data_IF_568169322818
#
_entry.id   IF_568169322818
#
_cell.length_a   1.000
_cell.length_b   1.000
_cell.length_c   1.000
_cell.angle_alpha   90.00
_cell.angle_beta   90.00
_cell.angle_gamma   90.00
#
_symmetry.space_group_name_H-M   'P 1'
#
loop_
_entity.id
_entity.type
_entity.pdbx_description
1 polymer ?
#
# COMPACT_ATOMS: atom_id res chain seq x y z
N UNK A 1 -74.41 23.94 72.58
CA UNK A 1 -73.18 23.46 72.17
C UNK A 1 -73.14 22.53 70.89
N UNK A 2 -72.41 22.95 70.11
CA UNK A 2 -71.69 22.08 68.87
C UNK A 2 -72.04 20.53 69.29
N UNK A 3 -72.40 20.10 68.00
CA UNK A 3 -71.06 18.99 66.98
C UNK A 3 -72.03 18.77 65.48
N UNK A 4 -70.99 19.68 64.68
CA UNK A 4 -70.29 19.27 63.88
C UNK A 4 -70.62 18.08 63.59
N UNK A 5 -71.20 17.87 62.13
CA UNK A 5 -70.94 17.23 60.73
C UNK A 5 -69.86 17.21 59.97
N UNK A 6 -69.04 16.64 60.00
CA UNK A 6 -68.23 16.58 58.52
C UNK A 6 -68.70 15.69 57.37
N UNK A 7 -69.23 16.39 56.48
CA UNK A 7 -69.84 15.83 55.19
C UNK A 7 -69.18 16.89 54.43
N UNK A 8 -67.43 16.66 54.07
CA UNK A 8 -66.95 16.88 52.75
C UNK A 8 -65.83 16.60 52.19
N UNK A 9 -65.58 15.21 52.49
CA UNK A 9 -64.23 14.48 52.44
C UNK A 9 -64.25 14.29 50.66
N UNK A 10 -65.29 13.64 50.25
CA UNK A 10 -65.04 13.10 48.62
C UNK A 10 -64.49 14.33 47.63
N UNK A 11 -65.04 15.91 47.82
CA UNK A 11 -64.74 16.40 47.11
C UNK A 11 -63.45 16.97 46.80
N UNK A 12 -62.57 16.68 47.93
CA UNK A 12 -60.87 17.23 48.46
C UNK A 12 -60.42 15.64 47.77
N UNK A 13 -60.82 14.95 47.97
CA UNK A 13 -60.17 13.50 47.42
C UNK A 13 -60.20 13.60 45.80
N UNK A 14 -61.20 13.73 45.23
CA UNK A 14 -61.36 13.70 44.03
C UNK A 14 -59.82 15.51 43.20
N UNK A 15 -60.38 16.15 43.79
CA UNK A 15 -58.89 17.30 43.71
C UNK A 15 -57.50 16.78 43.77
N UNK A 16 -57.23 16.16 44.92
CA UNK A 16 -56.22 15.27 45.48
C UNK A 16 -55.43 14.45 44.58
N UNK A 17 -56.37 13.74 43.89
CA UNK A 17 -56.64 12.49 42.69
C UNK A 17 -55.73 13.22 41.49
N UNK A 18 -56.76 14.24 41.11
CA UNK A 18 -55.98 14.83 39.83
C UNK A 18 -55.03 16.17 40.05
N UNK A 19 -54.80 16.52 41.20
CA UNK A 19 -53.54 16.94 41.11
C UNK A 19 -51.97 15.86 41.14
N UNK A 20 -52.46 14.67 42.00
CA UNK A 20 -51.64 13.67 41.70
C UNK A 20 -51.34 13.40 40.39
N UNK A 21 -52.34 12.90 39.24
CA UNK A 21 -52.40 12.67 37.90
C UNK A 21 -51.73 13.29 37.37
N UNK A 22 -51.63 14.76 37.46
CA UNK A 22 -50.59 15.87 36.62
C UNK A 22 -49.30 15.57 37.50
N UNK A 23 -48.70 15.80 38.25
CA UNK A 23 -47.70 15.19 38.60
C UNK A 23 -47.14 14.01 38.05
N UNK A 24 -48.16 12.89 38.42
CA UNK A 24 -47.34 11.66 37.41
C UNK A 24 -47.05 11.99 36.17
N UNK A 25 -47.91 12.53 35.12
CA UNK A 25 -48.10 12.97 34.04
C UNK A 25 -47.23 14.07 33.47
N UNK A 26 -46.45 14.33 34.52
CA UNK A 26 -45.33 15.84 34.13
C UNK A 26 -44.27 14.67 34.62
N UNK A 27 -43.95 14.07 35.40
CA UNK A 27 -43.17 12.84 35.52
C UNK A 27 -42.78 12.00 34.57
N UNK A 28 -43.68 11.42 33.59
CA UNK A 28 -43.75 10.67 32.00
C UNK A 28 -42.77 11.46 31.51
N UNK A 29 -43.97 12.79 31.18
CA UNK A 29 -43.45 13.90 30.22
C UNK A 29 -42.06 14.03 30.27
N UNK A 30 -41.52 14.14 31.36
CA UNK A 30 -39.64 14.76 31.56
C UNK A 30 -39.06 13.07 31.68
N UNK A 31 -39.49 11.80 32.07
CA UNK A 31 -39.03 11.01 31.58
C UNK A 31 -38.71 10.43 29.83
N UNK A 32 -39.94 10.66 28.85
CA UNK A 32 -39.88 10.23 27.81
C UNK A 32 -38.63 11.73 27.36
N UNK A 33 -38.78 12.86 27.69
CA UNK A 33 -38.15 14.11 26.85
C UNK A 33 -36.23 13.63 27.53
N UNK A 34 -36.32 12.48 28.54
CA UNK A 34 -34.86 12.47 28.84
C UNK A 34 -34.24 11.15 28.35
N UNK A 35 -35.32 10.43 28.04
CA UNK A 35 -35.19 9.43 27.24
C UNK A 35 -35.25 9.42 25.23
N UNK A 36 -35.77 10.42 24.98
CA UNK A 36 -35.51 10.81 23.47
C UNK A 36 -33.74 11.69 23.60
N UNK A 37 -33.89 12.38 24.34
CA UNK A 37 -32.43 13.30 24.67
C UNK A 37 -31.28 12.32 24.76
N UNK A 38 -31.27 11.22 25.80
CA UNK A 38 -29.85 10.06 25.85
C UNK A 38 -30.32 9.51 24.33
N UNK A 39 -31.22 8.64 23.60
CA UNK A 39 -31.17 8.39 22.64
C UNK A 39 -30.89 9.44 21.47
N UNK A 40 -30.89 10.62 21.05
CA UNK A 40 -30.69 11.68 20.52
C UNK A 40 -28.78 12.26 20.68
N UNK A 41 -28.24 12.22 22.39
CA UNK A 41 -26.87 11.82 22.47
C UNK A 41 -26.23 10.43 22.04
N UNK A 42 -27.28 9.43 22.35
CA UNK A 42 -26.07 8.34 21.89
C UNK A 42 -26.39 7.76 19.91
N UNK A 43 -27.24 8.60 19.26
CA UNK A 43 -27.45 8.86 17.76
C UNK A 43 -25.92 9.77 17.29
N UNK A 44 -25.74 11.11 18.34
CA UNK A 44 -24.67 11.60 18.11
C UNK A 44 -23.31 11.46 18.23
N UNK A 45 -23.17 10.65 19.17
CA UNK A 45 -21.70 9.95 19.54
C UNK A 45 -21.63 8.90 18.84
N UNK A 46 -22.55 8.15 18.15
CA UNK A 46 -22.54 6.96 16.90
C UNK A 46 -21.65 7.49 15.70
N UNK A 47 -22.83 8.55 15.68
CA UNK A 47 -22.38 9.86 14.06
C UNK A 47 -21.04 10.17 14.26
N UNK A 48 -20.63 10.77 15.65
CA UNK A 48 -19.47 11.59 15.63
C UNK A 48 -18.05 10.26 15.40
N UNK A 49 -18.77 8.55 16.48
CA UNK A 49 -17.42 7.92 16.10
C UNK A 49 -17.51 7.14 14.85
N UNK A 50 -18.38 7.34 13.75
CA UNK A 50 -18.68 6.95 12.28
C UNK A 50 -17.87 7.64 11.63
N UNK A 51 -17.86 9.17 11.91
CA UNK A 51 -17.43 10.15 11.15
C UNK A 51 -15.45 10.45 11.47
N UNK A 52 -15.49 10.32 12.95
CA UNK A 52 -13.78 10.03 13.25
C UNK A 52 -13.09 8.74 12.51
N UNK A 53 -14.01 7.23 12.18
CA UNK A 53 -13.26 5.82 12.03
C UNK A 53 -13.40 7.10 10.27
N UNK A 54 -14.08 7.54 9.64
CA UNK A 54 -13.73 7.57 8.19
C UNK A 54 -13.13 8.33 7.92
N UNK A 55 -12.64 9.71 8.29
CA UNK A 55 -11.64 10.13 8.55
C UNK A 55 -10.04 9.85 8.41
N UNK A 56 -10.29 8.26 9.51
CA UNK A 56 -9.27 7.67 10.06
C UNK A 56 -8.71 6.73 8.47
N UNK A 57 -9.61 5.98 7.97
CA UNK A 57 -9.89 4.90 6.81
C UNK A 57 -9.57 6.12 5.67
N UNK A 58 -10.08 7.66 5.60
CA UNK A 58 -9.63 8.33 4.80
C UNK A 58 -7.74 8.67 4.48
N UNK A 59 -7.74 9.11 5.78
CA UNK A 59 -5.93 9.75 5.94
C UNK A 59 -5.15 8.22 5.92
N UNK A 60 -5.33 6.79 5.96
CA UNK A 60 -5.22 5.63 5.71
C UNK A 60 -5.09 5.38 4.63
N UNK A 61 -5.83 5.75 3.77
CA UNK A 61 -6.27 5.42 2.45
C UNK A 61 -5.13 6.34 1.50
N UNK A 62 -5.25 7.37 1.74
CA UNK A 62 -4.22 8.66 1.56
C UNK A 62 -2.57 8.72 1.93
N UNK A 63 -2.54 8.00 3.07
CA UNK A 63 -0.71 7.35 3.49
C UNK A 63 -0.53 6.29 2.48
N UNK A 64 -1.18 5.50 2.47
CA UNK A 64 -0.94 3.80 1.75
C UNK A 64 -0.99 4.49 0.08
N UNK A 65 -2.00 5.43 -0.17
CA UNK A 65 -1.57 5.90 -1.51
C UNK A 65 -0.37 6.78 -1.93
N UNK A 66 -0.33 7.32 -0.74
CA UNK A 66 1.34 7.87 -1.22
C UNK A 66 2.53 7.20 -0.69
N UNK A 67 2.44 6.44 -0.16
CA UNK A 67 3.46 5.22 0.10
C UNK A 67 3.47 4.26 -0.80
N UNK A 68 2.61 4.11 -1.97
CA UNK A 68 2.46 3.40 -3.07
C UNK A 68 3.04 3.99 -4.51
N UNK A 69 2.51 5.60 -4.36
CA UNK A 69 3.36 6.66 -5.38
C UNK A 69 4.88 6.79 -5.02
N UNK A 70 5.40 6.76 -3.84
CA UNK A 70 6.82 6.63 -3.76
C UNK A 70 7.25 5.28 -3.74
N UNK A 71 6.76 4.37 -3.60
CA UNK A 71 7.56 3.42 -3.72
C UNK A 71 8.03 2.76 -5.35
N UNK A 72 6.63 3.38 -5.97
CA UNK A 72 6.56 3.31 -7.39
C UNK A 72 7.51 3.84 -8.27
N UNK A 73 8.13 5.52 -7.26
CA UNK A 73 8.83 6.49 -7.78
C UNK A 73 10.19 5.68 -7.87
N UNK A 74 10.51 5.18 -6.61
CA UNK A 74 11.62 4.54 -6.31
C UNK A 74 12.30 2.98 -6.91
N UNK A 75 10.81 2.31 -7.42
CA UNK A 75 11.65 1.64 -7.92
C UNK A 75 11.58 1.17 -9.68
N UNK A 76 10.98 2.72 -10.05
CA UNK A 76 11.37 3.42 -11.52
C UNK A 76 12.70 3.74 -11.82
N UNK A 77 12.80 4.89 -10.60
CA UNK A 77 14.53 5.37 -10.43
C UNK A 77 15.00 4.27 -10.60
N UNK A 78 15.26 3.49 -9.43
CA UNK A 78 16.29 1.80 -9.44
C UNK A 78 16.26 1.04 -10.37
N UNK A 79 14.98 0.87 -11.30
CA UNK A 79 15.08 0.27 -12.51
C UNK A 79 15.77 1.26 -13.56
N UNK A 80 15.84 2.32 -13.57
CA UNK A 80 16.19 3.31 -14.16
C UNK A 80 17.97 3.24 -14.02
N UNK A 81 18.17 3.45 -12.85
CA UNK A 81 19.78 3.35 -12.39
C UNK A 81 20.05 1.81 -12.63
N UNK A 82 19.67 0.92 -12.30
CA UNK A 82 19.85 -0.63 -13.36
C UNK A 82 20.01 -0.85 -14.50
N UNK A 83 19.15 -0.24 -15.25
CA UNK A 83 19.18 -0.09 -16.79
C UNK A 83 20.32 0.84 -17.47
N UNK A 84 21.06 2.15 -16.98
CA UNK A 84 22.07 2.98 -17.07
C UNK A 84 23.50 2.16 -16.37
N UNK A 85 23.54 1.54 -15.43
CA UNK A 85 24.34 0.60 -15.05
C UNK A 85 24.92 -0.43 -16.00
N UNK A 86 23.91 -0.88 -16.32
CA UNK A 86 24.15 -2.20 -17.44
C UNK A 86 25.06 -1.64 -18.71
N UNK A 87 26.11 -2.08 -18.57
CA UNK A 87 27.71 -2.03 -19.55
C UNK A 87 27.11 -3.11 -20.54
N UNK A 88 27.88 -2.77 -21.44
CA UNK A 88 28.03 -3.35 -22.83
C UNK A 88 29.02 -4.29 -23.51
N UNK A 89 29.36 -5.14 -23.97
CA UNK A 89 30.09 -5.90 -24.06
C UNK A 89 30.00 -6.17 -25.79
N UNK A 90 31.31 -5.35 -26.75
CA UNK A 90 31.36 -5.95 -27.63
C UNK A 90 32.07 -7.41 -28.34
N UNK A 91 32.36 -7.90 -29.19
CA UNK A 91 32.47 -9.12 -29.48
C UNK A 91 32.62 -8.79 -31.43
N UNK A 92 34.22 -9.03 -31.49
CA UNK A 92 34.80 -9.18 -32.32
C UNK A 92 35.40 -10.50 -32.51
N UNK A 93 34.67 -11.14 -33.38
CA UNK A 93 35.52 -12.64 -33.80
C UNK A 93 35.18 -13.10 -34.81
N UNK A 94 36.52 -13.61 -35.74
CA UNK A 94 36.45 -13.87 -36.89
C UNK A 94 36.95 -15.40 -37.19
N UNK A 95 36.52 -16.00 -38.02
CA UNK A 95 35.21 -15.54 -38.89
C UNK A 95 33.97 -15.93 -38.13
N UNK A 96 33.62 -16.42 -36.87
CA UNK A 96 32.68 -17.00 -36.16
C UNK A 96 33.22 -17.52 -35.34
N UNK A 97 31.88 -17.50 -33.75
CA UNK A 97 32.47 -18.56 -32.88
C UNK A 97 31.23 -18.54 -31.81
N UNK A 98 31.17 -19.61 -31.21
CA UNK A 98 29.85 -19.91 -30.08
C UNK A 98 30.36 -19.25 -29.03
N UNK A 99 29.29 -18.15 -28.36
CA UNK A 99 30.42 -17.29 -27.00
C UNK A 99 29.06 -17.62 -26.07
N UNK A 100 29.95 -18.05 -24.86
CA UNK A 100 29.42 -18.46 -23.60
C UNK A 100 30.03 -17.17 -22.44
N UNK A 101 29.41 -16.98 -21.77
CA UNK A 101 29.74 -15.89 -20.39
C UNK A 101 29.06 -16.40 -18.96
N UNK A 102 30.23 -16.86 -18.16
CA UNK A 102 29.73 -17.59 -16.54
C UNK A 102 29.29 -18.64 -17.22
N UNK A 103 29.34 -19.66 -18.33
CA UNK A 103 28.14 -20.90 -18.25
C UNK A 103 27.07 -20.90 -18.98
N UNK A 104 26.17 -19.26 -19.40
CA UNK A 104 25.50 -19.45 -20.14
C UNK A 104 26.14 -18.86 -21.66
N UNK A 105 25.04 -19.92 -22.86
CA UNK A 105 25.65 -19.39 -24.30
C UNK A 105 24.82 -18.21 -24.45
N UNK A 106 25.42 -17.35 -25.15
CA UNK A 106 24.48 -16.55 -25.83
C UNK A 106 24.52 -16.46 -27.54
N UNK A 107 25.16 -17.48 -27.95
CA UNK A 107 24.86 -17.89 -29.55
C UNK A 107 26.13 -17.55 -30.23
N UNK A 108 26.24 -17.30 -31.65
CA UNK A 108 26.95 -17.47 -32.63
C UNK A 108 27.38 -15.92 -32.78
N UNK A 109 28.52 -15.30 -32.83
CA UNK A 109 28.44 -13.93 -33.41
C UNK A 109 29.74 -14.51 -34.95
N UNK A 110 29.29 -14.04 -35.86
CA UNK A 110 29.35 -12.29 -36.02
C UNK A 110 27.62 -11.89 -36.39
N UNK A 111 26.44 -11.77 -36.47
CA UNK A 111 25.70 -11.56 -36.49
C UNK A 111 24.79 -10.29 -35.46
N UNK A 112 25.73 -10.79 -34.37
CA UNK A 112 25.09 -10.47 -32.66
C UNK A 112 26.67 -10.30 -32.38
N UNK A 113 27.01 -8.99 -32.12
CA UNK A 113 28.47 -8.25 -31.63
C UNK A 113 28.30 -7.62 -30.37
N UNK A 114 27.06 -7.81 -29.74
CA UNK A 114 26.97 -6.95 -28.71
C UNK A 114 25.94 -7.49 -27.41
N UNK A 115 25.96 -7.37 -26.34
CA UNK A 115 25.66 -7.53 -25.21
C UNK A 115 25.35 -7.04 -24.27
N UNK A 116 24.24 -6.67 -23.37
CA UNK A 116 24.75 -6.05 -22.27
C UNK A 116 23.84 -6.78 -21.51
N UNK A 117 24.98 -6.46 -20.40
CA UNK A 117 25.48 -7.36 -19.26
C UNK A 117 25.22 -6.09 -17.87
N UNK A 118 24.98 -6.64 -16.78
CA UNK A 118 25.10 -5.90 -15.69
C UNK A 118 26.73 -5.81 -15.00
N UNK A 119 26.73 -4.93 -14.45
CA UNK A 119 28.57 -4.47 -13.92
C UNK A 119 28.60 -5.68 -13.14
N UNK A 120 30.18 -6.00 -13.42
CA UNK A 120 30.88 -7.24 -12.86
C UNK A 120 31.56 -8.36 -13.64
N UNK A 121 32.19 -8.83 -13.15
CA UNK A 121 33.48 -9.69 -14.11
C UNK A 121 32.63 -10.96 -14.61
N UNK A 122 33.15 -11.21 -15.66
CA UNK A 122 32.63 -12.33 -16.34
C UNK A 122 33.61 -13.05 -17.22
N UNK A 123 33.41 -14.69 -17.25
CA UNK A 123 34.32 -15.30 -17.65
C UNK A 123 33.76 -15.62 -18.88
N UNK A 124 34.33 -15.38 -20.41
CA UNK A 124 33.88 -15.06 -21.38
C UNK A 124 35.13 -16.44 -22.15
N UNK A 125 34.14 -17.60 -22.74
CA UNK A 125 34.77 -18.83 -23.54
C UNK A 125 34.11 -18.85 -24.85
N UNK A 126 34.75 -18.73 -25.86
CA UNK A 126 34.75 -18.61 -27.26
C UNK A 126 35.12 -19.78 -27.90
N UNK A 127 34.18 -20.57 -28.37
CA UNK A 127 34.64 -21.72 -29.37
C UNK A 127 34.29 -21.83 -31.08
N UNK A 128 35.11 -22.34 -31.84
CA UNK A 128 34.75 -21.95 -33.35
C UNK A 128 35.22 -23.47 -33.58
N UNK A 129 33.84 -24.73 -33.71
CA UNK A 129 33.93 -26.18 -34.43
C UNK A 129 34.59 -27.13 -33.60
N UNK A 130 35.64 -27.69 -34.13
CA UNK A 130 36.92 -28.35 -33.34
C UNK A 130 38.15 -27.29 -32.72
N UNK A 131 38.26 -26.08 -33.09
CA UNK A 131 39.12 -25.22 -32.52
C UNK A 131 39.27 -25.40 -31.33
N UNK A 132 40.72 -25.10 -30.58
CA UNK A 132 40.58 -24.50 -29.07
C UNK A 132 39.84 -23.64 -28.43
N UNK A 133 39.02 -24.12 -27.24
CA UNK A 133 38.41 -23.03 -26.84
C UNK A 133 39.50 -21.84 -26.24
N UNK A 134 39.01 -20.78 -26.77
CA UNK A 134 39.35 -19.53 -26.10
C UNK A 134 38.96 -18.72 -24.64
N UNK A 135 39.35 -18.90 -23.92
CA UNK A 135 38.70 -18.41 -22.51
C UNK A 135 39.56 -17.00 -21.71
N UNK A 136 38.97 -16.09 -21.50
CA UNK A 136 39.46 -14.51 -20.78
C UNK A 136 38.45 -14.33 -19.85
N UNK A 137 38.60 -13.41 -19.00
CA UNK A 137 38.16 -12.72 -17.96
C UNK A 137 37.79 -10.97 -18.79
N UNK A 138 36.33 -10.42 -18.70
CA UNK A 138 35.89 -9.21 -18.95
C UNK A 138 35.54 -8.65 -18.05
N UNK A 139 36.12 -7.46 -17.51
CA UNK A 139 35.43 -6.81 -16.14
C UNK A 139 34.17 -5.75 -17.08
N UNK A 140 33.11 -5.86 -16.28
CA UNK A 140 32.42 -4.73 -17.26
C UNK A 140 31.77 -3.67 -15.64
N UNK A 141 32.21 -2.34 -16.01
CA UNK A 141 31.69 -1.21 -15.04
C UNK A 141 30.34 -0.83 -15.10
N UNK A 142 29.86 0.02 -14.40
CA UNK A 142 28.62 0.39 -14.25
C UNK A 142 28.29 1.61 -15.44
N UNK A 143 27.92 1.18 -16.28
CA UNK A 143 27.02 1.66 -17.78
C UNK A 143 28.90 1.67 -18.92
N UNK A 144 29.97 1.27 -18.59
CA UNK A 144 30.75 0.89 -19.29
C UNK A 144 30.70 0.31 -20.74
N UNK A 145 31.78 0.24 -21.49
CA UNK A 145 31.89 -0.67 -22.81
C UNK A 145 33.24 -1.14 -22.85
N UNK A 146 33.01 -2.81 -22.63
CA UNK A 146 34.43 -3.15 -22.94
C UNK A 146 33.90 -4.18 -24.07
N UNK A 147 35.41 -4.32 -25.10
CA UNK A 147 35.82 -5.11 -26.32
C UNK A 147 36.46 -6.32 -25.92
N UNK A 148 35.98 -6.97 -26.87
CA UNK A 148 36.96 -8.58 -26.95
C UNK A 148 36.72 -8.67 -28.55
N UNK A 149 38.03 -8.73 -28.78
CA UNK A 149 38.57 -9.14 -30.13
C UNK A 149 39.23 -10.55 -30.45
N UNK A 150 38.59 -11.23 -31.25
CA UNK A 150 39.68 -12.29 -30.94
C UNK A 150 39.81 -13.04 -32.59
N UNK A 151 40.93 -14.04 -33.35
CA UNK A 151 40.75 -14.16 -35.01
C UNK A 151 41.59 -15.84 -34.17
N UNK A 152 40.30 -16.34 -34.78
CA UNK A 152 40.57 -17.87 -34.91
C UNK A 152 41.83 -18.14 -36.12
N UNK A 153 42.94 -18.74 -35.91
CA UNK A 153 44.06 -19.26 -37.00
C UNK A 153 43.65 -21.00 -37.14
#
# INVERSE_FOLDING_TARGET
PQEAAPETPALTAVETTLAQQEIERQRQLELELEREREREAQERRLAAEQERAERLRLQQEEEQERQRLQAQVQAEKEKRERQQAMGTLNLDIRPWGNVSINGRGYGASPPRNSIRLAPGTYNVVVTNGDLPAYRTTVTIESGGRAGLSHLFE
#
